data_IF_100091799339
#
_entry.id   IF_100091799339
#
_cell.length_a   1.000
_cell.length_b   1.000
_cell.length_c   1.000
_cell.angle_alpha   90.00
_cell.angle_beta   90.00
_cell.angle_gamma   90.00
#
_symmetry.space_group_name_H-M   'P 1'
#
loop_
_entity.id
_entity.type
_entity.pdbx_description
1 polymer ?
#
# COMPACT_ATOMS: atom_id res chain seq x y z
N UNK A 1 17.94 -27.99 44.97
CA UNK A 1 16.51 -28.72 44.23
C UNK A 1 16.55 -29.72 43.94
N UNK A 2 15.59 -30.48 43.82
CA UNK A 2 15.15 -31.51 43.15
C UNK A 2 15.15 -31.75 42.03
N UNK A 3 15.41 -32.94 40.90
CA UNK A 3 14.79 -32.93 39.66
C UNK A 3 13.34 -32.97 39.25
N UNK A 4 12.54 -33.02 40.08
CA UNK A 4 11.19 -32.79 39.71
C UNK A 4 11.13 -31.50 40.20
N UNK A 5 11.14 -30.97 40.79
CA UNK A 5 11.48 -28.94 40.90
C UNK A 5 12.05 -28.42 39.73
N UNK A 6 12.75 -29.04 38.87
CA UNK A 6 13.71 -28.52 38.14
C UNK A 6 12.49 -28.59 37.00
N UNK A 7 11.79 -29.98 36.55
CA UNK A 7 10.88 -30.67 35.72
C UNK A 7 9.92 -29.62 36.03
N UNK A 8 9.23 -28.78 36.91
CA UNK A 8 7.78 -28.33 36.92
C UNK A 8 8.51 -26.96 36.51
N UNK A 9 9.20 -26.41 36.42
CA UNK A 9 10.10 -24.60 36.40
C UNK A 9 10.14 -25.04 35.04
N UNK A 10 11.26 -25.71 34.46
CA UNK A 10 11.26 -25.94 32.48
C UNK A 10 10.07 -26.06 32.29
N UNK A 11 8.85 -26.70 32.68
CA UNK A 11 7.22 -26.83 31.60
C UNK A 11 6.65 -26.02 32.03
N UNK A 12 6.77 -24.79 33.35
CA UNK A 12 6.54 -23.35 33.62
C UNK A 12 6.67 -22.60 32.51
N UNK A 13 8.15 -22.69 32.12
CA UNK A 13 8.98 -21.79 31.46
C UNK A 13 8.59 -21.44 29.86
N UNK A 14 8.30 -23.29 29.80
CA UNK A 14 8.18 -23.57 28.18
C UNK A 14 6.63 -23.16 27.76
N UNK A 15 5.55 -22.84 29.12
CA UNK A 15 4.30 -22.47 28.66
C UNK A 15 4.16 -20.89 28.55
N UNK A 16 5.29 -20.53 29.51
CA UNK A 16 4.97 -19.14 29.34
C UNK A 16 5.53 -18.43 27.96
N UNK A 17 6.57 -19.19 27.21
CA UNK A 17 7.36 -18.49 25.85
C UNK A 17 6.17 -18.81 25.01
N UNK A 18 5.59 -20.16 24.72
CA UNK A 18 4.38 -20.22 24.19
C UNK A 18 3.03 -19.33 24.10
N UNK A 19 2.91 -18.58 25.31
CA UNK A 19 2.07 -17.17 25.66
C UNK A 19 2.41 -16.30 24.79
N UNK A 20 3.55 -16.35 25.31
CA UNK A 20 4.10 -14.81 24.80
C UNK A 20 4.18 -14.52 23.38
N UNK A 21 4.86 -15.89 23.09
CA UNK A 21 5.44 -16.02 21.24
C UNK A 21 3.76 -16.15 20.42
N UNK A 22 3.00 -16.70 21.10
CA UNK A 22 1.14 -16.81 20.83
C UNK A 22 0.64 -15.20 20.29
N UNK A 23 1.07 -14.45 21.71
CA UNK A 23 0.62 -13.32 21.63
C UNK A 23 1.24 -12.18 20.63
N UNK A 24 2.28 -12.47 20.64
CA UNK A 24 3.24 -11.53 19.20
C UNK A 24 2.83 -12.06 18.03
N UNK A 25 2.81 -13.57 17.86
CA UNK A 25 2.46 -14.08 16.31
C UNK A 25 0.78 -13.21 16.15
N UNK A 26 -0.41 -13.33 17.08
CA UNK A 26 -1.42 -12.82 16.68
C UNK A 26 -1.51 -11.13 16.55
N UNK A 27 -0.46 -10.50 17.66
CA UNK A 27 -0.60 -9.03 17.12
C UNK A 27 0.20 -8.47 15.70
N UNK A 28 1.17 -9.50 15.34
CA UNK A 28 1.65 -9.17 13.99
C UNK A 28 0.67 -9.64 13.45
N UNK A 29 -0.25 -10.67 13.25
CA UNK A 29 -1.29 -11.17 12.34
C UNK A 29 -2.07 -9.95 12.14
N UNK A 30 -3.02 -9.14 13.01
CA UNK A 30 -3.79 -8.12 13.37
C UNK A 30 -3.15 -6.85 12.60
N UNK A 31 -1.97 -6.90 12.86
CA UNK A 31 -1.07 -5.13 12.27
C UNK A 31 -1.31 -5.36 10.48
N UNK A 32 -0.64 -7.26 10.37
CA UNK A 32 -0.83 -7.31 9.27
C UNK A 32 -1.68 -7.09 8.35
N UNK A 33 -3.10 -7.87 8.58
CA UNK A 33 -4.37 -7.33 8.11
C UNK A 33 -4.69 -6.35 7.83
N UNK A 34 -4.68 -5.37 9.00
CA UNK A 34 -4.99 -4.31 8.80
C UNK A 34 -4.30 -3.59 7.27
N UNK A 35 -3.17 -3.74 7.17
CA UNK A 35 -2.36 -3.14 6.13
C UNK A 35 -2.82 -3.47 4.93
N UNK A 36 -3.00 -5.09 4.72
CA UNK A 36 -3.41 -5.52 3.55
C UNK A 36 -4.92 -4.94 3.54
N UNK A 37 -5.96 -4.82 4.16
CA UNK A 37 -6.89 -4.76 4.11
C UNK A 37 -6.92 -2.47 3.64
N UNK A 38 -6.39 -2.01 4.52
CA UNK A 38 -5.90 -0.71 3.81
C UNK A 38 -5.64 -0.72 2.43
N UNK A 39 -4.92 -1.23 2.35
CA UNK A 39 -3.49 -1.10 0.86
C UNK A 39 -4.55 -2.11 -0.20
N UNK A 40 -5.53 -2.81 0.18
CA UNK A 40 -6.14 -3.03 -1.25
C UNK A 40 -7.22 -1.84 -1.79
N UNK A 41 -8.00 -1.53 -0.49
CA UNK A 41 -8.97 -0.31 -0.55
C UNK A 41 -8.22 0.85 -1.29
N UNK A 42 -6.65 1.51 -1.13
CA UNK A 42 -6.18 2.29 -1.82
C UNK A 42 -5.32 1.96 -3.41
N UNK A 43 -5.08 0.59 -3.64
CA UNK A 43 -4.41 0.12 -4.90
C UNK A 43 -5.85 0.05 -5.99
N UNK A 44 -7.55 -0.29 -5.14
CA UNK A 44 -7.86 -0.35 -5.97
C UNK A 44 -8.89 1.46 -6.03
N UNK A 45 -8.62 2.35 -5.29
CA UNK A 45 -8.33 3.46 -5.62
C UNK A 45 -7.46 4.17 -6.94
N UNK A 46 -6.36 4.07 -6.77
CA UNK A 46 -5.20 4.49 -7.81
C UNK A 46 -5.10 3.46 -9.35
N UNK A 47 -5.63 2.30 -8.69
CA UNK A 47 -6.45 1.54 -10.43
C UNK A 47 -7.49 1.65 -11.01
N UNK A 48 -8.55 2.53 -9.98
CA UNK A 48 -9.95 2.88 -10.76
C UNK A 48 -9.41 4.26 -11.00
N UNK A 49 -8.44 5.37 -10.85
CA UNK A 49 -8.40 6.60 -11.21
C UNK A 49 -7.55 6.14 -12.89
N UNK A 50 -6.28 5.91 -12.70
CA UNK A 50 -5.59 5.04 -13.71
C UNK A 50 -6.49 4.81 -14.70
N UNK A 51 -7.27 3.83 -14.51
CA UNK A 51 -8.06 2.92 -15.23
C UNK A 51 -9.09 3.80 -16.36
N UNK A 52 -9.74 4.55 -15.37
CA UNK A 52 -10.97 5.55 -15.78
C UNK A 52 -10.39 6.57 -16.53
N UNK A 53 -9.56 7.22 -16.22
CA UNK A 53 -9.25 8.74 -16.79
C UNK A 53 -7.81 8.83 -17.50
N UNK A 54 -7.12 7.28 -17.89
CA UNK A 54 -6.06 7.19 -19.03
C UNK A 54 -6.67 6.57 -20.03
N UNK A 55 -6.51 6.63 -21.21
CA UNK A 55 -6.19 5.55 -22.56
C UNK A 55 -4.82 5.34 -22.33
N UNK A 56 -4.61 4.07 -23.22
CA UNK A 56 -3.40 3.32 -23.61
C UNK A 56 -2.24 2.82 -22.58
N UNK A 57 -3.35 2.85 -21.20
CA UNK A 57 -2.73 2.00 -20.44
C UNK A 57 -3.07 0.08 -20.75
N UNK A 58 -2.29 -0.72 -20.85
CA UNK A 58 -2.09 -2.09 -21.06
C UNK A 58 -2.54 -3.06 -19.41
N UNK A 59 -2.03 -2.43 -18.69
CA UNK A 59 -1.69 -3.31 -17.32
C UNK A 59 -1.27 -1.99 -16.36
N UNK A 60 -1.94 -2.46 -15.10
CA UNK A 60 -1.22 -1.54 -13.96
C UNK A 60 -1.05 -2.72 -12.97
N UNK A 61 0.25 -2.53 -12.38
CA UNK A 61 0.72 -3.48 -11.04
C UNK A 61 1.01 -2.47 -9.85
N UNK A 62 1.09 -3.36 -8.54
CA UNK A 62 1.69 -2.61 -7.74
C UNK A 62 2.84 -3.67 -7.25
N UNK A 63 3.54 -2.64 -6.59
CA UNK A 63 4.49 -3.46 -5.74
C UNK A 63 4.22 -3.85 -4.48
N UNK A 64 4.93 -4.85 -3.55
CA UNK A 64 4.91 -5.21 -2.23
C UNK A 64 3.95 -4.07 -1.52
N UNK A 65 3.55 -3.91 -0.38
CA UNK A 65 3.53 -3.37 0.53
C UNK A 65 4.98 -3.13 1.42
N UNK A 66 5.81 -2.18 1.27
CA UNK A 66 6.86 -1.71 1.86
C UNK A 66 6.59 -1.36 3.33
N UNK A 67 6.91 -2.39 4.19
CA UNK A 67 7.11 -1.13 5.67
C UNK A 67 8.17 -1.25 6.05
N UNK A 68 8.61 -0.31 6.60
CA UNK A 68 10.10 -0.14 6.82
C UNK A 68 9.33 0.39 8.90
N UNK A 69 10.55 0.21 9.90
CA UNK A 69 10.63 0.39 11.51
C UNK A 69 10.42 -1.03 12.06
N UNK A 70 11.62 -1.70 11.89
CA UNK A 70 11.42 -3.25 12.23
C UNK A 70 11.74 -3.33 13.94
N UNK A 71 11.66 -2.30 14.98
CA UNK A 71 12.22 -3.08 16.30
C UNK A 71 11.10 -2.86 17.31
N UNK A 72 9.76 -2.26 16.84
CA UNK A 72 8.30 -2.68 18.15
C UNK A 72 8.16 -0.99 18.54
N UNK A 73 7.98 0.04 17.36
CA UNK A 73 7.07 1.13 17.58
C UNK A 73 6.34 1.72 16.28
N UNK A 74 5.13 2.00 16.08
CA UNK A 74 4.56 2.64 15.28
C UNK A 74 3.78 2.19 13.97
N UNK A 75 3.10 2.54 13.24
CA UNK A 75 2.68 2.92 11.92
C UNK A 75 3.47 3.46 11.29
N UNK A 76 4.92 3.88 11.32
CA UNK A 76 5.39 4.58 10.73
C UNK A 76 5.63 5.02 9.06
N UNK A 77 6.15 3.50 8.60
CA UNK A 77 6.12 4.14 7.26
C UNK A 77 6.00 3.22 6.48
N UNK A 78 4.81 2.66 5.59
CA UNK A 78 4.32 2.03 4.55
C UNK A 78 4.08 2.70 3.49
N UNK A 79 4.83 1.82 2.07
CA UNK A 79 4.31 2.92 1.33
C UNK A 79 3.86 1.11 -0.37
N UNK A 80 3.57 2.02 -1.33
CA UNK A 80 3.50 1.30 -2.78
C UNK A 80 3.51 1.97 -3.21
N UNK A 81 4.21 0.90 -4.65
CA UNK A 81 5.03 1.45 -6.16
C UNK A 81 3.92 1.33 -6.93
N UNK A 82 2.77 2.07 -7.78
CA UNK A 82 2.19 1.76 -9.05
C UNK A 82 2.88 1.77 -10.11
N UNK A 83 2.68 0.36 -10.93
CA UNK A 83 3.48 0.08 -12.08
C UNK A 83 2.37 0.46 -13.15
N UNK A 84 2.91 1.50 -14.35
CA UNK A 84 1.57 1.72 -15.26
C UNK A 84 2.71 0.88 -16.67
N UNK A 85 1.41 0.03 -17.48
CA UNK A 85 2.20 -0.55 -18.72
C UNK A 85 1.56 0.34 -19.35
N UNK A 86 1.77 0.68 -21.15
CA UNK A 86 0.71 1.38 -22.52
C UNK A 86 0.96 0.01 -23.06
N UNK A 87 0.41 0.69 -24.19
CA UNK A 87 -0.01 -0.67 -25.29
C UNK A 87 0.71 -1.10 -26.22
N UNK A 88 2.07 -0.55 -26.01
CA UNK A 88 3.19 -0.62 -27.00
C UNK A 88 4.43 -1.90 -26.13
N UNK A 89 4.10 -1.72 -24.51
CA UNK A 89 5.23 -3.09 -24.06
C UNK A 89 5.99 -1.96 -23.24
N UNK A 90 6.08 -0.46 -22.91
CA UNK A 90 6.95 0.26 -22.27
C UNK A 90 5.72 0.12 -20.70
N UNK A 91 6.97 0.45 -19.70
CA UNK A 91 6.54 0.14 -18.40
C UNK A 91 7.48 1.20 -17.73
N UNK A 92 6.55 1.93 -16.88
CA UNK A 92 6.83 3.44 -15.66
C UNK A 92 6.72 2.68 -13.89
N UNK A 93 7.55 2.92 -13.42
CA UNK A 93 7.42 3.09 -11.71
C UNK A 93 6.54 4.76 -11.46
N UNK A 94 5.78 4.49 -10.74
CA UNK A 94 4.47 6.07 -10.62
C UNK A 94 5.73 6.18 -9.14
N UNK A 95 7.43 6.78 -9.41
CA UNK A 95 7.89 7.36 -7.65
C UNK A 95 8.61 8.43 -8.33
N UNK A 96 9.61 8.49 -7.40
CA UNK A 96 10.68 9.72 -7.53
C UNK A 96 11.81 8.78 -7.36
N UNK A 97 12.21 8.59 -8.69
CA UNK A 97 13.90 7.99 -8.57
C UNK A 97 14.66 8.96 -9.37
N UNK A 98 14.34 10.23 -9.84
CA UNK A 98 15.67 11.05 -9.56
C UNK A 98 15.29 11.12 -11.53
N UNK A 99 14.21 10.58 -12.15
CA UNK A 99 14.12 10.93 -13.72
C UNK A 99 13.27 11.67 -14.50
N UNK A 100 12.51 12.20 -13.01
CA UNK A 100 11.18 13.29 -13.26
C UNK A 100 11.30 14.49 -12.66
N UNK A 101 11.45 15.65 -13.22
CA UNK A 101 11.53 17.03 -12.16
C UNK A 101 10.09 17.38 -12.37
N UNK A 102 9.64 16.54 -11.25
CA UNK A 102 8.06 16.68 -10.49
C UNK A 102 7.53 16.52 -9.48
N UNK A 103 6.53 17.36 -9.07
CA UNK A 103 5.83 16.73 -8.03
C UNK A 103 5.56 14.87 -7.97
N UNK A 104 6.54 13.79 -7.28
CA UNK A 104 6.21 13.02 -7.21
C UNK A 104 5.03 12.36 -5.82
N UNK A 105 3.83 11.81 -6.20
CA UNK A 105 2.90 11.61 -5.45
C UNK A 105 3.98 10.18 -4.51
N UNK A 106 3.57 10.59 -3.38
CA UNK A 106 4.27 9.58 -2.04
C UNK A 106 3.17 8.92 -2.09
N UNK A 107 2.85 7.72 -2.48
CA UNK A 107 2.00 6.33 -2.55
C UNK A 107 2.01 5.46 -0.93
N UNK A 108 2.13 6.71 0.11
CA UNK A 108 2.15 6.14 1.85
C UNK A 108 1.87 6.57 2.30
N UNK A 109 1.80 5.49 3.46
CA UNK A 109 0.96 6.39 4.78
C UNK A 109 1.07 7.77 5.10
N UNK A 110 -0.18 8.65 5.65
CA UNK A 110 -0.09 9.79 5.77
C UNK A 110 -0.19 10.97 4.61
N UNK A 111 -0.10 10.39 3.63
CA UNK A 111 -0.27 11.27 1.87
C UNK A 111 -1.38 10.80 1.45
N UNK A 112 -2.02 9.49 1.70
CA UNK A 112 -3.12 8.85 0.48
C UNK A 112 -3.82 7.72 1.33
N UNK A 113 -3.45 7.14 2.54
CA UNK A 113 -3.52 6.31 3.43
C UNK A 113 -3.50 6.76 4.53
N UNK A 114 -4.15 6.49 6.19
CA UNK A 114 -3.78 6.27 7.09
C UNK A 114 -5.03 4.67 7.37
N UNK A 115 -4.08 4.04 8.71
CA UNK A 115 -4.39 3.29 9.21
C UNK A 115 -4.19 3.26 10.80
N UNK A 116 -4.95 2.84 11.36
CA UNK A 116 -4.88 2.76 13.20
C UNK A 116 -5.95 1.70 13.64
N UNK A 117 -5.96 1.85 15.04
CA UNK A 117 -6.81 0.67 15.82
C UNK A 117 -8.05 1.13 16.96
N UNK A 118 -8.54 1.17 16.92
CA UNK A 118 -10.18 1.63 17.94
C UNK A 118 -9.49 1.23 19.20
N UNK A 119 -8.98 2.37 19.69
CA UNK A 119 -8.66 2.40 21.33
C UNK A 119 -9.45 1.35 21.99
N UNK A 120 -11.21 1.12 21.80
CA UNK A 120 -11.72 0.66 22.59
C UNK A 120 -12.15 -0.76 22.34
N UNK A 121 -12.22 -1.05 21.42
CA UNK A 121 -12.99 -2.37 20.81
C UNK A 121 -11.63 -3.14 20.09
N UNK A 122 -10.58 -2.63 19.46
CA UNK A 122 -9.73 -3.24 18.65
C UNK A 122 -10.01 -3.24 16.83
N UNK A 123 -10.80 -2.93 16.99
CA UNK A 123 -11.17 -2.69 15.32
C UNK A 123 -10.31 -1.85 14.16
N UNK A 124 -10.54 -2.37 13.41
CA UNK A 124 -9.45 -1.76 11.92
C UNK A 124 -10.24 -0.35 11.98
N UNK A 125 -9.55 0.76 11.68
CA UNK A 125 -9.60 1.91 11.13
C UNK A 125 -8.63 2.45 10.32
N UNK A 126 -9.45 2.13 9.02
CA UNK A 126 -8.71 3.06 7.52
C UNK A 126 -9.02 4.15 7.38
N UNK A 127 -8.23 4.91 6.95
CA UNK A 127 -9.09 6.39 6.21
C UNK A 127 -8.30 6.04 4.95
N UNK A 128 -8.94 6.96 3.86
CA UNK A 128 -8.75 7.01 2.52
C UNK A 128 -8.74 8.24 2.23
N UNK A 129 -8.01 9.41 1.38
CA UNK A 129 -8.39 10.60 0.98
C UNK A 129 -8.75 10.92 -0.51
N UNK A 130 -9.73 11.63 0.35
CA UNK A 130 -10.74 12.30 -1.24
C UNK A 130 -10.04 13.34 -2.04
N UNK A 131 -10.39 13.78 -3.14
CA UNK A 131 -10.22 14.92 -4.05
C UNK A 131 -9.68 15.97 -3.34
N UNK A 132 -10.26 16.54 -2.01
CA UNK A 132 -9.77 17.67 -1.41
C UNK A 132 -9.17 17.07 -0.65
N UNK A 133 -8.44 16.47 -0.26
CA UNK A 133 -7.40 15.67 0.82
C UNK A 133 -8.38 15.61 2.31
N UNK A 134 -9.71 15.42 2.00
CA UNK A 134 -10.40 14.88 3.40
C UNK A 134 -10.50 14.10 3.71
N UNK A 135 -10.06 12.76 4.91
CA UNK A 135 -9.86 11.86 5.42
C UNK A 135 -10.86 11.26 5.50
N UNK A 136 -11.15 10.35 4.76
CA UNK A 136 -13.02 9.42 5.45
C UNK A 136 -12.50 8.40 5.90
N UNK A 137 -13.62 7.77 6.55
CA UNK A 137 -13.41 6.53 7.05
C UNK A 137 -13.95 5.42 6.12
N UNK A 138 -13.09 4.32 6.42
CA UNK A 138 -13.59 3.47 5.04
C UNK A 138 -13.24 1.98 5.37
N UNK A 139 -12.86 1.54 6.98
CA UNK A 139 -12.74 0.55 7.45
C UNK A 139 -14.21 -0.81 7.27
N UNK A 140 -15.35 -0.31 7.31
CA UNK A 140 -16.05 -0.86 6.72
C UNK A 140 -16.37 -1.77 5.39
N UNK A 141 -15.43 -1.08 4.58
CA UNK A 141 -15.96 -1.24 3.09
C UNK A 141 -14.45 -2.36 2.89
N UNK A 142 -15.42 -3.75 2.19
CA UNK A 142 -14.06 -4.58 1.58
C UNK A 142 -13.63 -4.15 0.30
N UNK A 143 -14.03 -3.32 -0.53
CA UNK A 143 -14.21 -2.75 -1.57
C UNK A 143 -13.95 -0.97 -1.52
N UNK A 144 -13.37 -0.58 -2.44
CA UNK A 144 -13.71 0.50 -2.59
C UNK A 144 -15.05 1.50 -3.03
N UNK A 145 -15.39 2.41 -1.62
CA UNK A 145 -16.95 2.93 -2.55
C UNK A 145 -16.77 3.63 -3.49
N UNK A 146 -17.61 3.81 -4.57
CA UNK A 146 -18.04 4.75 -5.13
C UNK A 146 -17.79 6.08 -5.29
N UNK A 147 -18.16 6.70 -4.05
CA UNK A 147 -17.93 8.20 -3.59
C UNK A 147 -16.59 8.29 -3.58
N UNK A 148 -15.44 7.29 -3.42
CA UNK A 148 -14.09 7.91 -2.62
C UNK A 148 -13.64 7.47 -4.46
N UNK A 149 -13.75 7.17 -5.73
CA UNK A 149 -13.34 7.35 -6.92
C UNK A 149 -12.98 8.62 -7.12
N UNK A 150 -11.75 8.58 -7.18
CA UNK A 150 -11.50 10.36 -7.83
C UNK A 150 -11.15 10.58 -9.28
N UNK A 151 -11.95 11.63 -9.09
CA UNK A 151 -12.15 12.41 -10.80
C UNK A 151 -10.40 13.06 -10.79
N UNK A 152 -10.12 13.56 -10.13
CA UNK A 152 -8.75 14.40 -9.91
C UNK A 152 -7.38 14.05 -8.85
N UNK A 153 -6.19 13.46 -9.71
CA UNK A 153 -5.24 13.33 -8.45
C UNK A 153 -3.89 13.78 -9.18
N UNK A 154 -4.12 14.93 -8.70
CA UNK A 154 -3.01 15.98 -9.31
C UNK A 154 -1.45 15.52 -9.00
N UNK A 155 -0.68 15.13 -8.17
CA UNK A 155 0.30 14.45 -8.37
C UNK A 155 0.51 13.50 -9.20
N UNK A 156 -0.61 12.09 -9.04
CA UNK A 156 -0.81 11.03 -9.97
C UNK A 156 -0.46 11.74 -11.89
N UNK A 157 -0.91 12.80 -11.80
CA UNK A 157 -1.39 13.76 -12.95
C UNK A 157 -0.64 14.06 -13.81
N UNK A 158 0.63 14.57 -12.85
CA UNK A 158 2.09 15.53 -12.93
C UNK A 158 2.79 13.91 -13.87
N UNK A 159 2.60 13.40 -13.04
CA UNK A 159 4.22 12.01 -13.33
C UNK A 159 3.69 11.33 -14.40
N UNK A 160 2.53 11.01 -14.90
CA UNK A 160 2.19 10.18 -15.84
C UNK A 160 2.67 11.62 -16.98
N UNK A 161 2.15 12.38 -17.18
CA UNK A 161 2.05 13.63 -18.09
C UNK A 161 3.79 13.39 -18.14
N UNK A 162 4.86 13.78 -17.21
CA UNK A 162 6.39 13.41 -17.44
C UNK A 162 6.31 13.07 -18.30
N UNK A 163 6.26 11.23 -17.92
CA UNK A 163 6.90 9.89 -18.87
C UNK A 163 5.99 9.96 -20.13
N UNK A 164 4.75 10.82 -20.51
CA UNK A 164 4.40 10.56 -21.37
C UNK A 164 5.37 11.43 -22.55
N UNK A 165 5.47 12.89 -21.92
CA UNK A 165 6.37 13.96 -22.73
C UNK A 165 7.76 13.21 -23.06
N UNK A 166 8.21 12.47 -22.06
CA UNK A 166 9.31 12.33 -21.82
C UNK A 166 9.27 11.05 -23.23
N UNK A 167 8.61 10.29 -23.78
CA UNK A 167 7.91 9.62 -24.52
C UNK A 167 8.19 7.98 -23.40
N UNK A 168 8.56 7.78 -22.46
CA UNK A 168 9.14 6.65 -21.77
C UNK A 168 7.48 5.83 -21.83
N UNK A 169 6.12 6.30 -21.63
CA UNK A 169 5.21 6.25 -21.54
C UNK A 169 4.79 6.37 -23.19
N UNK A 170 4.17 5.36 -24.26
CA UNK A 170 3.52 5.98 -25.57
C UNK A 170 2.09 5.90 -25.74
N UNK A 171 1.25 7.00 -25.85
CA UNK A 171 0.13 7.00 -26.25
C UNK A 171 -0.70 7.01 -24.68
N UNK A 172 -0.02 7.07 -23.64
CA UNK A 172 -0.80 7.13 -22.60
C UNK A 172 -1.15 8.96 -22.37
N UNK A 173 -2.41 9.07 -22.68
CA UNK A 173 -3.36 10.16 -22.33
C UNK A 173 -4.10 10.67 -21.27
N UNK A 174 -4.34 11.46 -20.71
CA UNK A 174 -5.67 11.73 -19.82
C UNK A 174 -6.95 12.27 -20.84
N UNK A 175 -8.26 11.11 -20.20
CA UNK A 175 -9.55 12.14 -20.95
C UNK A 175 -10.59 10.96 -20.48
N UNK A 176 -11.62 11.01 -20.83
CA UNK A 176 -12.56 10.64 -20.14
C UNK A 176 -12.90 8.78 -20.20
N UNK A 177 -12.61 8.34 -21.99
CA UNK A 177 -12.16 7.22 -22.42
C UNK A 177 -11.51 6.03 -21.69
N UNK A 178 -10.39 6.22 -21.04
CA UNK A 178 -9.74 5.68 -19.92
C UNK A 178 -9.37 4.63 -20.68
N UNK A 179 -9.17 3.30 -20.09
CA UNK A 179 -8.52 1.85 -20.48
C UNK A 179 -9.50 0.96 -20.01
N UNK A 180 -10.43 0.84 -20.49
CA UNK A 180 -11.23 -0.59 -19.77
C UNK A 180 -11.22 -1.71 -20.19
N UNK A 181 -10.02 -1.81 -21.42
CA UNK A 181 -9.32 -3.75 -21.73
C UNK A 181 -8.44 -3.71 -20.42
N UNK A 182 -7.55 -2.64 -19.50
CA UNK A 182 -6.33 -2.58 -18.89
C UNK A 182 -6.76 -3.82 -17.26
N UNK A 183 -5.59 -5.04 -17.43
CA UNK A 183 -5.73 -5.17 -16.48
C UNK A 183 -5.09 -4.44 -15.33
N UNK A 184 -5.41 -5.47 -14.02
CA UNK A 184 -5.04 -4.72 -12.46
C UNK A 184 -4.54 -6.22 -12.17
N UNK A 185 -3.25 -6.11 -11.50
CA UNK A 185 -2.30 -6.71 -10.79
C UNK A 185 -2.27 -6.08 -9.23
N UNK A 186 -3.53 -6.56 -8.32
CA UNK A 186 -3.22 -5.96 -6.95
C UNK A 186 -2.05 -7.08 -6.10
N UNK A 187 -1.04 -6.59 -5.26
CA UNK A 187 0.01 -7.18 -4.29
C UNK A 187 -0.16 -6.68 -3.10
N UNK A 188 -0.80 -7.31 -2.40
CA UNK A 188 -1.01 -7.38 -0.73
C UNK A 188 0.12 -7.93 -0.27
N UNK A 189 1.17 -8.72 -0.93
CA UNK A 189 2.38 -9.16 -0.46
C UNK A 189 3.03 -7.94 0.63
N UNK A 190 3.48 -8.38 1.97
CA UNK A 190 4.13 -7.21 2.91
C UNK A 190 5.59 -7.69 3.05
N UNK A 191 6.00 -6.36 2.68
CA UNK A 191 7.85 -6.90 2.73
C UNK A 191 8.44 -5.80 3.82
N UNK A 192 8.98 -6.27 4.39
CA UNK A 192 9.40 -5.78 5.49
C UNK A 192 11.18 -5.45 4.98
N UNK A 193 10.97 -4.17 4.94
CA UNK A 193 12.57 -3.31 4.46
C UNK A 193 13.34 -2.20 5.00
N UNK A 194 14.65 -2.14 5.32
CA UNK A 194 14.88 -1.06 5.10
C UNK A 194 15.10 0.38 4.33
N UNK A 195 14.77 1.53 4.56
CA UNK A 195 13.49 2.40 3.31
C UNK A 195 14.94 2.20 2.91
N UNK A 196 16.40 2.59 2.74
CA UNK A 196 17.52 2.55 1.77
C UNK A 196 17.09 1.33 0.98
N UNK A 197 16.73 0.10 1.02
CA UNK A 197 16.23 -0.99 0.46
C UNK A 197 15.60 -0.18 -0.64
N UNK A 198 14.40 0.55 -0.57
CA UNK A 198 13.31 1.13 -1.89
C UNK A 198 13.91 0.94 -3.11
N UNK A 199 14.59 2.09 -3.62
CA UNK A 199 14.81 2.14 -4.48
C UNK A 199 15.93 1.13 -5.69
N UNK A 200 16.02 -0.30 -4.74
CA UNK A 200 16.48 -1.18 -5.03
C UNK A 200 15.18 -2.50 -6.03
N UNK A 201 14.10 -1.77 -5.83
CA UNK A 201 13.28 -2.82 -6.35
C UNK A 201 13.08 -1.92 -7.70
N UNK A 202 12.48 -3.36 -8.95
CA UNK A 202 12.53 -3.05 -10.38
C UNK A 202 11.90 -3.92 -10.13
#
# INVERSE_FOLDING_TARGET
MTIRVKSILLSLFCVFVLVIGGKFYIDRMKVDNLYRHGFQLYEEQIATYLKEHYSGISKIEFSPIFKSGGRGEGFAHARIIPVVYDTHGNKVYLRNDGTIDTLVPNYVLTSGIELDFNVNDGSEIIYLYNEKNESIEVGQYQHLPEHLKLKTYKSTDAIITAYSQKGTLKGVEKNSQGSPKAEIVYNLEIRRIDERELDKWQ
#
